data_IF_069853942260
#
_entry.id   IF_069853942260
#
_cell.length_a   1.000
_cell.length_b   1.000
_cell.length_c   1.000
_cell.angle_alpha   90.00
_cell.angle_beta   90.00
_cell.angle_gamma   90.00
#
_symmetry.space_group_name_H-M   'P 1'
#
loop_
_entity.id
_entity.type
_entity.pdbx_description
1 polymer ?
#
# COMPACT_ATOMS: atom_id res chain seq x y z
N UNK A 1 -15.54 10.59 -6.89
CA UNK A 1 -13.93 10.69 -7.02
C UNK A 1 -13.51 9.41 -7.46
N UNK A 2 -12.73 8.91 -8.41
CA UNK A 2 -12.28 7.43 -8.18
C UNK A 2 -10.85 7.73 -8.18
N UNK A 3 -10.50 6.36 -7.16
CA UNK A 3 -8.98 6.14 -7.33
C UNK A 3 -8.13 5.08 -8.38
N UNK A 4 -7.55 5.57 -9.15
CA UNK A 4 -7.02 3.91 -9.47
C UNK A 4 -6.12 4.03 -8.99
N UNK A 5 -5.49 2.32 -8.65
CA UNK A 5 -4.35 1.66 -7.61
C UNK A 5 -3.48 1.09 -8.69
N UNK A 6 -2.84 1.90 -9.18
CA UNK A 6 -1.27 1.17 -10.09
C UNK A 6 -0.15 0.63 -9.51
N UNK A 7 -0.63 -1.38 -9.46
CA UNK A 7 0.22 -1.80 -8.55
C UNK A 7 0.67 -2.93 -9.25
N UNK A 8 0.79 -3.87 -7.73
CA UNK A 8 1.29 -5.21 -8.42
C UNK A 8 -0.09 -6.09 -7.38
N UNK A 9 0.00 -7.57 -7.85
CA UNK A 9 -0.56 -8.68 -7.46
C UNK A 9 0.40 -9.43 -7.24
N UNK A 10 0.14 -10.70 -6.04
CA UNK A 10 0.89 -11.56 -5.74
C UNK A 10 -0.13 -12.93 -5.20
N UNK A 11 0.33 -13.75 -5.30
CA UNK A 11 0.25 -14.81 -4.42
C UNK A 11 1.37 -15.02 -3.27
N UNK A 12 0.79 -15.07 -1.85
CA UNK A 12 1.60 -15.08 -0.97
C UNK A 12 1.42 -16.51 -0.29
N UNK A 13 2.52 -17.05 -0.50
CA UNK A 13 2.78 -18.51 0.36
C UNK A 13 3.16 -18.37 2.08
N UNK A 14 2.42 -18.33 2.73
CA UNK A 14 2.75 -18.07 3.93
C UNK A 14 2.95 -19.24 4.92
N UNK A 15 3.99 -19.38 5.53
CA UNK A 15 4.59 -20.58 6.01
C UNK A 15 5.18 -20.72 7.73
N UNK A 16 4.23 -21.29 8.52
CA UNK A 16 4.63 -21.12 9.98
C UNK A 16 5.67 -21.99 10.38
N UNK A 17 6.72 -20.94 11.17
CA UNK A 17 7.65 -22.01 11.44
C UNK A 17 8.00 -21.87 12.76
N UNK A 18 8.76 -22.97 13.52
CA UNK A 18 9.67 -22.64 14.67
C UNK A 18 10.54 -21.09 14.94
N UNK A 19 11.23 -20.88 14.23
CA UNK A 19 12.08 -19.59 14.14
C UNK A 19 12.43 -19.47 12.46
N UNK A 20 13.15 -18.63 12.27
CA UNK A 20 13.28 -17.91 10.81
C UNK A 20 14.66 -19.24 10.25
N UNK A 21 14.46 -19.54 8.96
CA UNK A 21 15.52 -20.29 8.98
C UNK A 21 16.68 -19.67 8.45
N UNK A 22 17.95 -20.38 8.54
CA UNK A 22 19.13 -20.16 8.56
C UNK A 22 19.73 -20.86 7.50
N UNK A 23 20.94 -20.77 6.60
CA UNK A 23 21.58 -20.89 5.76
C UNK A 23 22.33 -22.38 5.95
N UNK A 24 21.77 -23.56 4.94
CA UNK A 24 21.85 -24.85 4.88
C UNK A 24 20.92 -25.93 5.61
N UNK A 25 20.37 -25.58 6.41
CA UNK A 25 19.23 -26.10 7.10
C UNK A 25 18.16 -26.52 6.39
N UNK A 26 17.48 -27.78 6.72
CA UNK A 26 16.02 -27.67 6.05
C UNK A 26 15.11 -27.57 7.69
N UNK A 27 13.93 -26.69 7.86
CA UNK A 27 13.42 -26.63 8.62
C UNK A 27 11.51 -26.97 8.10
N UNK A 28 10.84 -27.71 8.81
CA UNK A 28 9.67 -27.92 8.43
C UNK A 28 8.87 -26.73 9.00
N UNK A 29 8.03 -26.20 8.19
CA UNK A 29 6.74 -25.57 9.20
C UNK A 29 5.78 -26.24 9.26
N UNK A 30 5.23 -25.97 10.68
CA UNK A 30 3.83 -26.41 11.06
C UNK A 30 2.71 -26.28 10.35
N UNK A 31 2.15 -25.15 9.20
CA UNK A 31 1.33 -24.85 8.71
C UNK A 31 1.88 -23.97 7.34
N UNK A 32 0.60 -24.12 6.55
CA UNK A 32 1.22 -23.35 5.29
C UNK A 32 -0.35 -22.78 4.76
N UNK A 33 -0.74 -21.60 4.30
CA UNK A 33 -1.69 -21.09 3.80
C UNK A 33 -1.01 -19.78 2.45
N UNK A 34 -1.95 -20.00 1.83
CA UNK A 34 -2.13 -19.50 0.47
C UNK A 34 -3.18 -18.62 0.27
N UNK A 35 -2.90 -17.04 0.08
CA UNK A 35 -3.93 -15.88 -0.12
C UNK A 35 -3.41 -14.93 -1.51
N UNK A 36 -4.26 -14.24 -1.72
CA UNK A 36 -4.37 -13.11 -2.66
C UNK A 36 -3.42 -12.27 -1.79
N UNK A 37 -2.75 -11.38 -2.28
CA UNK A 37 -1.72 -10.62 -1.58
C UNK A 37 -1.21 -9.41 -2.95
N UNK A 38 -0.45 -8.82 -2.34
CA UNK A 38 0.92 -7.73 -3.14
C UNK A 38 0.24 -6.10 -2.56
N UNK A 39 1.05 -5.01 -2.09
CA UNK A 39 0.45 -3.88 -1.68
C UNK A 39 -0.31 -3.51 -2.79
N UNK A 40 -0.24 -3.62 -4.07
CA UNK A 40 -1.26 -2.55 -5.03
C UNK A 40 -2.57 -3.68 -4.57
N UNK A 41 -3.07 -4.78 -4.87
CA UNK A 41 -4.26 -5.67 -4.77
C UNK A 41 -4.33 -5.41 -3.02
N UNK A 42 -3.79 -5.19 -2.32
CA UNK A 42 -4.14 -5.54 -0.96
C UNK A 42 -4.43 -3.73 -0.39
N UNK A 43 -4.05 -2.92 -0.93
CA UNK A 43 -4.31 -1.32 -0.60
C UNK A 43 -5.70 -1.00 -1.08
N UNK A 44 -5.95 -1.68 -3.26
CA UNK A 44 -6.81 -1.55 -3.53
C UNK A 44 -8.42 -1.87 -2.93
N UNK A 45 -8.21 -3.02 -2.58
CA UNK A 45 -9.09 -4.08 -1.34
C UNK A 45 -9.56 -3.14 -0.44
N UNK A 46 -8.99 -2.68 0.34
CA UNK A 46 -8.83 -1.65 1.48
C UNK A 46 -9.60 -0.34 1.26
N UNK A 47 -9.13 0.31 -0.08
CA UNK A 47 -9.72 1.81 0.03
C UNK A 47 -11.01 1.02 -0.64
N UNK A 48 -11.61 0.31 -1.41
CA UNK A 48 -12.86 -0.10 -1.88
C UNK A 48 -13.39 -0.24 -0.44
N UNK A 49 -13.26 -1.13 0.20
CA UNK A 49 -13.74 -1.75 1.50
C UNK A 49 -13.84 -0.64 2.59
N UNK A 50 -13.38 0.93 2.24
CA UNK A 50 -13.53 2.27 2.87
C UNK A 50 -14.52 2.85 2.24
N UNK A 51 -14.82 2.66 0.64
CA UNK A 51 -16.14 3.26 0.37
C UNK A 51 -16.37 3.90 -0.97
N UNK A 52 -14.56 4.07 -1.25
CA UNK A 52 -13.84 4.55 -2.16
C UNK A 52 -14.56 3.73 -3.99
N UNK A 53 -14.29 4.03 -4.77
CA UNK A 53 -14.56 3.84 -6.24
C UNK A 53 -13.18 3.38 -6.88
N UNK A 54 -12.69 2.32 -6.85
CA UNK A 54 -11.38 1.68 -7.09
C UNK A 54 -11.58 0.99 -8.23
N UNK A 55 -10.56 1.61 -9.38
CA UNK A 55 -9.84 0.59 -10.45
C UNK A 55 -8.70 0.29 -10.15
N UNK A 56 -8.64 -1.03 -10.52
CA UNK A 56 -7.26 -1.86 -10.00
C UNK A 56 -6.32 -2.11 -11.53
N UNK A 57 -5.32 -1.27 -10.92
CA UNK A 57 -4.44 -2.21 -12.60
C UNK A 57 -3.48 -2.51 -12.26
N UNK A 58 -3.29 -4.31 -12.96
CA UNK A 58 -1.91 -4.95 -12.13
C UNK A 58 -1.75 -6.04 -13.32
N UNK A 59 -0.87 -6.83 -13.44
CA UNK A 59 -0.58 -7.84 -14.05
C UNK A 59 -0.06 -8.96 -13.49
N UNK A 60 -0.74 -10.19 -13.58
CA UNK A 60 -1.04 -11.27 -13.60
C UNK A 60 -0.92 -12.60 -14.75
N UNK A 61 0.11 -13.69 -14.51
CA UNK A 61 0.51 -14.72 -14.90
C UNK A 61 -0.96 -15.30 -15.56
N UNK A 62 -0.57 -16.53 -16.34
CA UNK A 62 -1.82 -17.67 -17.23
C UNK A 62 -1.24 -19.05 -16.22
N UNK A 63 -1.53 -18.96 -14.94
CA UNK A 63 -1.24 -19.82 -14.11
C UNK A 63 -2.26 -20.28 -13.00
N UNK A 64 -2.13 -21.12 -12.04
CA UNK A 64 -2.80 -21.72 -10.97
C UNK A 64 -2.94 -20.19 -9.67
N UNK A 65 -1.52 -19.58 -10.16
CA UNK A 65 -2.07 -18.32 -8.83
C UNK A 65 -2.84 -17.31 -9.58
N UNK A 66 -2.90 -16.71 -10.76
CA UNK A 66 -3.44 -15.81 -11.43
C UNK A 66 -5.47 -16.53 -11.48
N UNK A 67 -5.12 -17.40 -10.97
CA UNK A 67 -6.95 -17.65 -10.70
C UNK A 67 -7.15 -17.49 -9.03
N UNK A 68 -6.26 -17.77 -8.30
CA UNK A 68 -6.10 -16.99 -6.67
C UNK A 68 -6.83 -15.74 -6.54
N UNK A 69 -6.09 -14.75 -7.68
CA UNK A 69 -5.93 -13.28 -7.77
C UNK A 69 -6.79 -12.89 -8.13
N UNK A 70 -7.95 -13.68 -9.38
CA UNK A 70 -8.98 -13.28 -9.99
C UNK A 70 -10.10 -13.21 -9.57
N UNK A 71 -10.29 -14.44 -8.62
CA UNK A 71 -11.39 -15.48 -7.29
C UNK A 71 -11.21 -14.19 -6.55
N UNK A 72 -10.43 -13.35 -6.11
CA UNK A 72 -10.13 -12.83 -4.49
C UNK A 72 -10.77 -11.32 -5.27
N UNK A 73 -10.24 -10.84 -6.47
CA UNK A 73 -10.49 -9.95 -6.96
C UNK A 73 -11.71 -9.46 -7.48
N UNK A 74 -12.85 -10.47 -7.86
CA UNK A 74 -14.07 -10.63 -7.91
C UNK A 74 -15.04 -10.86 -6.54
N UNK A 75 -14.53 -11.58 -5.73
CA UNK A 75 -15.16 -11.87 -4.38
C UNK A 75 -15.17 -11.01 -3.49
N UNK A 76 -14.24 -9.60 -4.24
CA UNK A 76 -14.10 -7.77 -3.18
C UNK A 76 -14.95 -7.15 -4.13
N UNK A 77 -15.66 -7.74 -5.21
CA UNK A 77 -16.34 -6.73 -5.99
C UNK A 77 -15.41 -5.48 -6.98
N UNK A 78 -13.91 -5.74 -6.75
CA UNK A 78 -13.81 -4.99 -7.53
C UNK A 78 -13.30 -4.66 -8.95
N UNK A 79 -13.66 -3.49 -9.79
CA UNK A 79 -13.37 -3.09 -11.12
C UNK A 79 -12.13 -3.95 -11.48
N UNK A 80 -11.91 -4.63 -12.18
CA UNK A 80 -10.92 -5.73 -12.58
C UNK A 80 -10.78 -5.45 -14.18
N UNK A 81 -11.19 -4.61 -14.91
CA UNK A 81 -10.88 -4.28 -16.56
C UNK A 81 -9.40 -3.89 -16.43
N UNK A 82 -8.74 -4.12 -15.61
CA UNK A 82 -7.49 -3.90 -15.59
C UNK A 82 -6.61 -4.77 -15.25
N UNK A 83 -7.04 -5.76 -14.89
CA UNK A 83 -6.09 -6.95 -14.29
C UNK A 83 -5.78 -7.69 -15.79
N UNK A 84 -4.35 -7.24 -15.98
CA UNK A 84 -3.67 -8.28 -17.19
C UNK A 84 -3.25 -9.15 -17.37
N UNK A 85 -3.31 -10.29 -18.08
CA UNK A 85 -2.59 -11.40 -18.23
C UNK A 85 -1.26 -11.30 -19.22
N UNK A 86 0.32 -11.88 -17.99
CA UNK A 86 1.41 -11.18 -18.46
C UNK A 86 2.31 -12.82 -19.22
N UNK A 87 2.86 -12.86 -20.02
CA UNK A 87 3.74 -13.92 -20.51
C UNK A 87 4.35 -14.65 -19.73
N UNK A 88 4.38 -13.77 -18.75
CA UNK A 88 5.06 -14.83 -17.36
C UNK A 88 4.53 -15.34 -16.33
N UNK A 89 5.44 -15.53 -15.36
CA UNK A 89 4.38 -16.31 -14.09
C UNK A 89 3.43 -15.04 -12.79
N UNK A 90 2.52 -15.29 -12.65
CA UNK A 90 2.32 -14.65 -11.74
C UNK A 90 2.81 -14.49 -10.42
N UNK A 91 3.05 -13.52 -10.28
CA UNK A 91 4.52 -12.75 -9.26
C UNK A 91 3.80 -13.30 -7.58
N UNK A 92 4.39 -13.51 -6.77
CA UNK A 92 4.47 -14.59 -5.90
C UNK A 92 5.51 -14.06 -4.78
N UNK A 93 5.04 -13.93 -2.98
CA UNK A 93 5.49 -14.16 -2.35
C UNK A 93 5.75 -15.31 -0.97
N UNK A 94 6.72 -15.31 -1.03
CA UNK A 94 7.12 -16.03 0.51
C UNK A 94 7.29 -15.52 1.51
N UNK A 95 6.81 -16.17 2.56
CA UNK A 95 6.81 -15.61 3.41
C UNK A 95 6.71 -16.51 4.71
N UNK A 96 7.76 -16.48 5.67
CA UNK A 96 8.47 -17.22 6.96
C UNK A 96 7.54 -16.31 7.79
N UNK A 97 6.66 -16.87 8.77
CA UNK A 97 6.17 -16.34 10.30
C UNK A 97 7.04 -17.29 11.44
N UNK A 98 7.72 -16.75 12.22
CA UNK A 98 8.66 -17.65 13.07
C UNK A 98 7.03 -17.46 14.18
N UNK A 99 7.04 -18.08 15.29
CA UNK A 99 6.58 -18.46 16.42
C UNK A 99 7.07 -16.72 17.52
N UNK A 100 8.15 -16.33 17.13
CA UNK A 100 8.35 -15.18 17.73
C UNK A 100 7.95 -13.61 17.87
N UNK A 101 6.83 -14.12 16.01
CA UNK A 101 6.33 -13.68 15.36
C UNK A 101 7.17 -12.20 14.46
N UNK A 102 8.49 -12.89 14.36
CA UNK A 102 9.13 -11.95 13.33
C UNK A 102 9.03 -12.80 11.77
N UNK A 103 9.22 -11.97 10.63
CA UNK A 103 8.76 -12.62 9.95
C UNK A 103 9.92 -11.98 8.58
N UNK A 104 10.22 -12.87 7.55
CA UNK A 104 11.15 -12.67 6.57
C UNK A 104 10.23 -12.98 5.12
N UNK A 105 10.32 -11.84 3.91
CA UNK A 105 9.65 -12.58 2.98
C UNK A 105 10.96 -11.75 1.87
N UNK A 106 10.04 -12.72 0.81
CA UNK A 106 11.23 -12.58 -0.69
C UNK A 106 9.85 -12.88 -1.51
N UNK A 107 9.65 -11.98 -2.61
CA UNK A 107 8.64 -11.93 -3.74
C UNK A 107 9.52 -11.71 -4.85
N UNK A 108 8.80 -12.16 -6.09
CA UNK A 108 8.53 -11.85 -7.27
C UNK A 108 8.35 -10.80 -7.96
N UNK A 109 8.52 -10.18 -8.57
CA UNK A 109 7.86 -8.55 -9.43
C UNK A 109 8.44 -8.76 -10.75
N UNK A 110 8.13 -10.11 -11.58
CA UNK A 110 7.56 -10.12 -13.27
C UNK A 110 7.09 -9.53 -13.67
N UNK A 111 5.98 -10.07 -13.08
CA UNK A 111 4.47 -9.49 -13.76
C UNK A 111 4.17 -7.96 -13.42
N UNK A 112 4.98 -7.78 -12.44
CA UNK A 112 4.23 -6.20 -11.99
C UNK A 112 5.19 -5.73 -12.46
N UNK A 113 6.67 -5.84 -12.93
CA UNK A 113 7.58 -4.98 -14.03
C UNK A 113 7.04 -4.82 -15.61
N UNK A 114 6.65 -6.42 -15.76
CA UNK A 114 6.41 -6.11 -17.13
C UNK A 114 4.69 -5.85 -17.34
N UNK A 115 4.20 -4.94 -16.86
CA UNK A 115 3.02 -4.24 -16.82
C UNK A 115 2.93 -3.36 -18.04
N UNK A 116 2.43 -3.73 -19.21
CA UNK A 116 2.50 -3.48 -20.48
C UNK A 116 1.91 -1.69 -20.57
N UNK A 117 3.08 -0.97 -21.27
CA UNK A 117 2.66 0.27 -20.99
C UNK A 117 1.27 0.84 -21.61
N UNK A 118 1.02 -0.11 -22.82
CA UNK A 118 -0.32 0.98 -23.22
C UNK A 118 -1.34 0.46 -22.22
N UNK A 119 -0.96 -0.35 -21.44
CA UNK A 119 -2.68 -0.79 -20.59
C UNK A 119 -2.21 0.65 -19.58
N UNK A 120 -1.12 0.80 -18.84
CA UNK A 120 -1.06 1.89 -17.73
C UNK A 120 -1.58 2.81 -18.56
N UNK A 121 -1.48 3.85 -19.17
CA UNK A 121 -1.38 4.79 -20.77
C UNK A 121 -3.39 4.82 -20.44
N UNK A 122 -3.63 3.49 -20.62
CA UNK A 122 -5.44 3.43 -21.17
C UNK A 122 -5.93 3.83 -19.56
N UNK A 123 -5.58 2.92 -18.46
CA UNK A 123 -5.70 2.91 -17.24
C UNK A 123 -5.98 4.74 -16.67
N UNK A 124 -4.53 5.04 -17.32
CA UNK A 124 -4.40 6.69 -16.54
C UNK A 124 -5.14 7.89 -17.53
N UNK A 125 -5.48 7.25 -18.56
CA UNK A 125 -6.68 7.91 -19.35
C UNK A 125 -7.78 8.33 -19.30
N UNK A 126 -8.23 7.22 -18.43
CA UNK A 126 -9.53 7.34 -17.21
C UNK A 126 -9.78 8.34 -16.08
N UNK A 127 -8.82 8.35 -15.87
CA UNK A 127 -8.43 9.50 -14.64
C UNK A 127 -9.02 11.10 -15.38
N UNK A 128 -9.38 11.80 -14.31
CA UNK A 128 -9.69 13.63 -14.56
C UNK A 128 -9.19 13.73 -13.14
N UNK A 129 -9.32 15.26 -13.18
CA UNK A 129 -9.24 16.34 -12.18
C UNK A 129 -9.67 15.71 -10.85
N UNK A 130 -9.40 15.65 -9.82
CA UNK A 130 -10.18 15.68 -8.79
C UNK A 130 -9.67 14.13 -8.11
N UNK A 131 -9.66 12.92 -9.62
CA UNK A 131 -9.60 11.75 -9.22
C UNK A 131 -7.98 11.31 -8.69
N UNK A 132 -8.01 10.37 -7.88
CA UNK A 132 -6.67 10.26 -7.27
C UNK A 132 -5.99 8.60 -7.95
N UNK A 133 -4.38 8.72 -7.74
CA UNK A 133 -3.72 7.58 -8.32
C UNK A 133 -2.80 7.40 -7.10
N UNK A 134 -3.13 6.09 -6.38
CA UNK A 134 -1.98 4.95 -5.97
C UNK A 134 -0.76 3.93 -6.38
N UNK A 135 0.39 4.36 -5.96
CA UNK A 135 0.88 3.62 -6.52
C UNK A 135 1.98 2.96 -5.15
N UNK A 136 2.62 1.89 -6.02
CA UNK A 136 3.55 1.31 -4.54
C UNK A 136 5.16 1.13 -5.22
N UNK A 137 6.17 0.87 -4.42
CA UNK A 137 7.29 0.67 -5.32
C UNK A 137 8.08 -0.98 -6.40
N UNK A 138 6.45 -1.11 -6.39
CA UNK A 138 6.66 -2.68 -7.20
C UNK A 138 7.13 -2.62 -8.61
N UNK A 139 6.44 -1.33 -9.37
CA UNK A 139 6.63 -1.89 -10.77
C UNK A 139 7.98 -0.93 -11.41
N UNK A 140 8.24 -0.71 -12.53
CA UNK A 140 9.41 -0.43 -13.12
C UNK A 140 9.59 1.37 -12.41
N UNK A 141 10.66 1.53 -12.72
CA UNK A 141 10.86 3.03 -12.82
C UNK A 141 10.18 3.92 -13.62
N UNK A 142 10.25 3.28 -15.27
CA UNK A 142 9.72 4.19 -16.20
C UNK A 142 8.17 4.03 -15.93
N UNK A 143 7.74 2.77 -16.04
CA UNK A 143 6.14 3.40 -15.35
C UNK A 143 5.95 3.84 -14.28
N UNK A 144 6.33 4.19 -13.27
CA UNK A 144 6.31 4.57 -12.56
C UNK A 144 6.33 6.46 -12.47
N UNK A 145 7.47 6.83 -13.39
CA UNK A 145 7.50 8.29 -13.37
C UNK A 145 7.07 8.73 -14.47
N UNK A 146 6.15 7.79 -16.05
CA UNK A 146 4.97 8.31 -16.79
C UNK A 146 3.83 8.13 -16.04
N UNK A 147 3.52 7.60 -15.01
CA UNK A 147 2.17 7.55 -14.70
C UNK A 147 1.88 8.71 -13.63
N UNK A 148 3.03 8.96 -12.94
CA UNK A 148 3.61 10.37 -11.95
C UNK A 148 3.21 11.35 -12.67
N UNK A 149 4.18 11.54 -13.71
CA UNK A 149 4.11 12.99 -14.52
C UNK A 149 2.73 13.39 -15.00
N UNK A 150 1.89 11.77 -15.66
CA UNK A 150 0.90 11.95 -16.32
C UNK A 150 -0.70 12.14 -15.27
N UNK A 151 -0.24 11.80 -13.81
CA UNK A 151 -1.01 12.32 -12.65
C UNK A 151 -1.21 14.07 -12.58
N UNK A 152 0.50 14.30 -12.92
CA UNK A 152 0.32 15.70 -12.60
C UNK A 152 0.10 16.82 -13.39
N UNK A 153 -0.05 16.28 -14.83
CA UNK A 153 -0.50 17.00 -16.02
C UNK A 153 -2.17 17.13 -16.23
N UNK A 154 -2.61 16.38 -15.39
CA UNK A 154 -4.11 15.94 -15.53
C UNK A 154 -4.33 16.63 -13.73
N UNK A 155 -4.02 16.82 -12.85
CA UNK A 155 -4.09 17.36 -11.51
C UNK A 155 -5.03 16.29 -11.16
N UNK A 156 -4.48 15.26 -10.95
CA UNK A 156 -5.01 14.20 -10.20
C UNK A 156 -3.88 14.01 -8.83
N UNK A 157 -4.44 13.73 -7.86
CA UNK A 157 -4.11 13.11 -6.79
C UNK A 157 -2.88 12.24 -6.57
N UNK A 158 -1.93 12.15 -6.94
CA UNK A 158 -0.80 11.44 -6.38
C UNK A 158 -0.18 10.98 -5.08
N UNK A 159 -0.66 9.84 -4.77
CA UNK A 159 -0.61 9.49 -3.38
C UNK A 159 0.63 8.12 -3.85
N UNK A 160 1.99 8.20 -2.87
CA UNK A 160 2.88 7.00 -3.51
C UNK A 160 3.57 6.44 -2.40
N UNK A 161 2.89 5.50 -2.00
CA UNK A 161 4.22 4.38 -0.98
C UNK A 161 5.49 3.95 -1.73
N UNK A 162 6.41 4.06 -1.57
CA UNK A 162 7.84 3.46 -2.27
C UNK A 162 8.31 2.43 -1.51
N UNK A 163 7.68 1.60 -1.94
CA UNK A 163 7.94 0.54 -0.65
C UNK A 163 7.36 -1.19 -1.62
N UNK A 164 8.25 -1.91 -1.87
CA UNK A 164 9.89 -2.05 -1.10
C UNK A 164 10.36 -0.62 -2.40
N UNK A 165 11.64 -0.50 -1.96
CA UNK A 165 12.64 0.82 -2.33
C UNK A 165 13.13 -0.17 -3.58
N UNK A 166 12.93 -0.11 -4.52
CA UNK A 166 13.45 -1.18 -5.55
C UNK A 166 14.31 -0.51 -6.78
N UNK A 167 14.35 0.98 -6.71
CA UNK A 167 14.58 1.73 -7.55
C UNK A 167 15.36 3.40 -7.01
N UNK A 168 16.21 4.42 -7.68
CA UNK A 168 16.28 5.54 -7.59
C UNK A 168 15.06 6.56 -7.43
N UNK A 169 14.24 7.17 -6.62
CA UNK A 169 13.53 8.01 -6.77
C UNK A 169 13.69 9.25 -6.68
N UNK A 170 14.95 9.92 -7.18
CA UNK A 170 15.44 11.32 -7.16
C UNK A 170 14.87 11.76 -8.64
N UNK A 171 14.08 13.23 -8.61
CA UNK A 171 13.63 13.69 -9.64
C UNK A 171 12.19 13.35 -9.76
N UNK A 172 11.26 11.91 -8.98
CA UNK A 172 10.17 11.78 -9.32
C UNK A 172 8.84 12.77 -8.14
N UNK A 173 9.62 13.23 -7.05
CA UNK A 173 9.08 13.77 -5.80
C UNK A 173 8.77 14.85 -6.59
N UNK A 174 8.61 15.88 -7.35
CA UNK A 174 7.65 17.29 -7.66
C UNK A 174 6.35 16.58 -8.35
N UNK A 175 6.40 15.56 -8.90
CA UNK A 175 5.08 14.93 -9.11
C UNK A 175 4.44 14.20 -8.41
N UNK A 176 4.73 13.77 -7.20
CA UNK A 176 3.98 13.24 -5.99
C UNK A 176 3.66 14.07 -4.71
N UNK A 177 2.10 13.69 -4.57
CA UNK A 177 1.46 15.00 -3.94
C UNK A 177 1.64 14.40 -2.67
N UNK A 178 1.85 12.98 -2.27
CA UNK A 178 1.58 12.63 -0.53
C UNK A 178 2.53 11.44 -0.61
N UNK A 179 3.56 11.58 0.11
CA UNK A 179 4.60 10.33 0.10
C UNK A 179 4.15 9.52 1.31
N UNK A 180 3.85 7.98 1.67
CA UNK A 180 3.61 7.25 2.76
C UNK A 180 4.79 6.86 2.78
N UNK A 181 5.25 6.31 4.47
CA UNK A 181 6.55 6.02 4.20
C UNK A 181 6.78 5.29 5.79
N UNK A 182 6.88 4.31 6.21
CA UNK A 182 7.14 3.56 7.44
C UNK A 182 8.91 4.49 8.14
N UNK A 183 9.42 4.20 9.30
CA UNK A 183 10.79 5.34 9.85
C UNK A 183 11.84 4.73 9.00
N UNK A 184 12.28 3.19 8.85
CA UNK A 184 13.06 2.70 7.63
C UNK A 184 13.22 3.27 6.57
N UNK A 185 12.16 3.30 5.61
CA UNK A 185 11.85 3.75 4.19
C UNK A 185 12.33 5.52 4.50
N UNK A 186 11.94 6.05 5.38
CA UNK A 186 11.95 7.23 5.23
C UNK A 186 13.68 7.68 5.36
N UNK A 187 13.92 7.08 6.69
CA UNK A 187 15.55 7.66 6.64
C UNK A 187 16.30 6.91 5.46
N UNK A 188 16.04 5.66 4.64
CA UNK A 188 16.91 5.48 3.47
C UNK A 188 16.03 6.50 2.13
N UNK A 189 15.06 6.64 2.45
CA UNK A 189 14.50 7.96 0.98
C UNK A 189 15.37 9.41 1.14
N UNK A 190 15.23 9.82 1.96
CA UNK A 190 15.40 11.51 2.78
C UNK A 190 16.86 11.53 3.08
N UNK A 191 17.67 10.35 2.94
CA UNK A 191 19.14 10.20 3.61
C UNK A 191 19.44 11.24 5.03
N UNK A 192 18.36 10.91 6.07
CA UNK A 192 18.46 11.50 7.30
C UNK A 192 19.14 10.84 8.55
N UNK A 193 19.54 11.59 9.19
CA UNK A 193 19.89 11.19 10.80
C UNK A 193 18.80 11.24 11.20
N UNK A 194 17.79 11.69 11.17
CA UNK A 194 16.62 11.36 12.11
C UNK A 194 15.63 11.72 11.17
N UNK A 195 14.24 11.45 11.72
CA UNK A 195 13.03 11.26 11.05
C UNK A 195 12.67 12.67 10.83
N UNK A 196 12.35 13.84 11.35
CA UNK A 196 12.40 14.74 10.58
C UNK A 196 12.94 15.87 9.84
N UNK A 197 14.36 15.40 9.86
CA UNK A 197 15.51 15.88 8.78
C UNK A 197 15.26 15.12 7.18
N UNK A 198 14.65 13.39 7.42
CA UNK A 198 14.33 12.82 6.30
C UNK A 198 12.82 13.45 5.77
N UNK A 199 12.24 13.56 6.21
CA UNK A 199 11.09 14.02 6.06
C UNK A 199 11.08 15.48 5.19
N UNK A 200 11.73 16.19 5.88
CA UNK A 200 12.03 17.50 5.16
C UNK A 200 12.90 17.04 3.85
N UNK A 201 13.71 16.80 3.94
CA UNK A 201 14.48 16.40 2.65
C UNK A 201 13.35 16.07 1.63
N UNK A 202 12.48 15.61 1.87
CA UNK A 202 11.63 14.58 1.03
C UNK A 202 10.83 15.88 0.39
N UNK A 203 10.23 16.73 1.06
CA UNK A 203 9.22 17.35 0.86
C UNK A 203 10.36 18.61 0.37
N UNK A 204 11.59 19.68 0.82
CA UNK A 204 12.78 20.06 -0.15
C UNK A 204 12.69 19.31 -1.68
N UNK A 205 12.78 17.95 -1.59
CA UNK A 205 13.11 17.48 -2.72
C UNK A 205 11.82 17.55 -3.72
N UNK A 206 10.28 17.66 -3.46
CA UNK A 206 9.39 18.64 -4.19
C UNK A 206 7.99 18.16 -3.71
N UNK A 207 7.70 16.70 -2.76
CA UNK A 207 6.85 16.50 -2.70
C UNK A 207 5.82 17.37 -1.73
N UNK A 208 4.58 17.60 -1.33
CA UNK A 208 3.89 18.35 -0.60
C UNK A 208 3.41 17.82 0.73
N UNK A 209 3.68 16.71 0.76
CA UNK A 209 3.19 16.33 2.29
C UNK A 209 3.93 14.97 2.00
N UNK A 210 4.35 14.55 3.28
CA UNK A 210 5.49 12.89 3.84
C UNK A 210 4.67 12.62 5.22
N UNK A 211 4.24 11.63 4.76
CA UNK A 211 3.46 10.75 5.93
C UNK A 211 4.65 9.89 6.48
N UNK A 212 4.77 9.59 7.46
CA UNK A 212 5.79 8.76 8.29
C UNK A 212 4.42 8.03 9.12
N UNK A 213 4.24 6.49 8.88
CA UNK A 213 4.00 6.01 10.07
C UNK A 213 4.94 5.19 10.98
N UNK A 214 4.53 5.02 12.32
CA UNK A 214 5.67 4.90 13.51
C UNK A 214 5.23 3.72 13.97
N UNK A 215 4.56 2.97 13.46
CA UNK A 215 3.76 1.41 14.41
C UNK A 215 3.10 1.46 15.12
N UNK A 216 3.28 1.40 16.43
CA UNK A 216 2.37 1.66 17.68
C UNK A 216 2.34 2.54 18.24
N UNK A 217 3.70 3.49 18.07
CA UNK A 217 3.09 4.85 17.91
C UNK A 217 2.34 6.10 17.02
N UNK A 218 1.73 5.27 15.77
CA UNK A 218 0.84 5.96 14.70
C UNK A 218 1.42 6.80 13.80
N UNK A 219 0.87 7.73 13.80
CA UNK A 219 1.92 8.90 11.95
C UNK A 219 1.96 9.95 12.44
N UNK A 220 2.88 10.23 11.70
CA UNK A 220 2.87 11.87 11.57
C UNK A 220 2.97 12.54 10.24
N UNK A 221 2.22 13.92 10.11
CA UNK A 221 2.43 14.29 8.89
C UNK A 221 3.66 15.64 8.83
N UNK A 222 4.22 15.96 7.66
CA UNK A 222 5.00 16.47 8.07
C UNK A 222 4.27 17.10 6.18
N UNK A 223 4.35 18.82 6.23
CA UNK A 223 3.93 20.12 5.56
C UNK A 223 5.47 20.83 5.38
N UNK A 224 5.47 21.86 4.49
CA UNK A 224 6.03 23.25 4.78
C UNK A 224 6.37 24.02 5.75
N UNK A 225 4.88 24.39 6.34
CA UNK A 225 5.02 24.61 7.59
C UNK A 225 3.93 24.36 8.48
N UNK A 226 3.34 23.19 8.41
CA UNK A 226 2.40 22.37 9.34
C UNK A 226 3.01 20.91 9.42
N UNK A 227 3.09 20.69 11.05
CA UNK A 227 3.38 18.78 11.10
C UNK A 227 2.23 18.68 12.48
N UNK A 228 1.69 17.31 12.02
CA UNK A 228 0.74 16.80 12.92
C UNK A 228 1.74 15.30 13.09
N UNK A 229 1.30 15.09 14.47
CA UNK A 229 1.13 13.28 15.34
C UNK A 229 -0.08 12.99 15.75
N UNK A 230 -0.65 11.97 14.67
CA UNK A 230 -1.37 11.19 15.41
C UNK A 230 -1.06 10.07 16.11
N UNK A 231 -1.43 9.68 17.19
CA UNK A 231 -0.77 8.61 18.31
C UNK A 231 -1.91 7.28 17.95
N UNK A 232 -1.40 6.23 17.63
CA UNK A 232 -2.26 4.66 17.35
C UNK A 232 -3.30 4.45 18.97
N UNK A 233 -4.38 4.34 18.90
CA UNK A 233 -4.71 3.31 20.05
C UNK A 233 -4.03 2.22 20.31
N UNK A 234 -4.20 2.07 22.04
CA UNK A 234 -3.50 1.01 22.38
C UNK A 234 -3.64 -0.26 21.89
N UNK A 235 -3.68 -1.21 21.32
CA UNK A 235 -3.66 -2.80 21.01
C UNK A 235 -2.54 -3.47 21.00
N UNK A 236 -3.44 -4.88 21.51
CA UNK A 236 -2.39 -5.88 21.43
C UNK A 236 -2.07 -6.66 20.00
N UNK A 237 -1.16 -6.31 19.43
CA UNK A 237 -0.97 -6.72 18.17
C UNK A 237 -1.00 -8.39 17.94
N UNK A 238 -0.78 -9.03 17.15
CA UNK A 238 -1.12 -9.96 16.80
C UNK A 238 -0.25 -10.43 15.53
N UNK A 239 -0.46 -9.93 14.62
CA UNK A 239 0.30 -9.45 13.09
C UNK A 239 0.12 -8.30 12.77
N UNK A 240 1.58 -7.91 12.50
CA UNK A 240 1.46 -6.66 11.74
C UNK A 240 1.65 -6.48 10.05
N UNK A 241 1.59 -7.66 9.53
CA UNK A 241 1.64 -7.88 7.99
C UNK A 241 0.50 -6.75 7.56
N UNK A 242 0.79 -6.39 6.73
CA UNK A 242 -0.57 -5.40 5.28
C UNK A 242 -0.89 -4.13 6.35
N UNK A 243 -0.81 -4.02 7.83
CA UNK A 243 -0.68 -2.51 8.35
C UNK A 243 -0.79 -1.44 7.59
N UNK A 244 0.61 -1.60 6.83
CA UNK A 244 1.04 -0.66 6.15
C UNK A 244 -0.01 -0.27 4.85
N UNK A 245 -0.26 -1.38 4.13
CA UNK A 245 -1.46 -1.40 3.15
C UNK A 245 -3.01 -0.93 3.44
N UNK A 246 -3.43 -1.20 4.80
CA UNK A 246 -4.94 -0.74 5.48
C UNK A 246 -4.73 0.92 5.28
N UNK A 247 -3.26 1.10 6.31
CA UNK A 247 -3.06 2.84 6.60
C UNK A 247 -3.33 3.23 4.88
N UNK A 248 -2.63 3.19 3.83
CA UNK A 248 -2.56 3.49 2.43
C UNK A 248 -4.08 3.33 2.19
N UNK A 249 -4.60 2.23 1.77
CA UNK A 249 -6.25 1.87 1.38
C UNK A 249 -7.12 2.67 1.73
N UNK A 250 -6.55 3.42 3.37
CA UNK A 250 -7.95 3.88 4.00
C UNK A 250 -7.83 5.64 3.74
N UNK A 251 -6.24 5.65 3.90
CA UNK A 251 -6.20 6.96 2.92
C UNK A 251 -6.14 8.18 1.91
N UNK A 252 -5.98 6.90 1.09
CA UNK A 252 -6.76 6.92 -0.49
C UNK A 252 -7.99 7.37 -0.25
N UNK A 253 -8.61 6.26 0.42
CA UNK A 253 -10.16 6.64 0.13
C UNK A 253 -10.64 8.03 1.13
N UNK A 254 -10.34 8.54 2.16
CA UNK A 254 -10.55 9.45 2.70
C UNK A 254 -10.19 10.78 1.93
N UNK A 255 -8.93 11.11 1.20
CA UNK A 255 -8.75 11.60 0.11
C UNK A 255 -10.07 11.79 -0.95
N UNK A 256 -9.70 10.99 -1.92
CA UNK A 256 -11.07 10.42 -2.79
C UNK A 256 -12.40 11.13 -2.25
N UNK A 257 -13.02 10.96 -1.24
CA UNK A 257 -14.07 11.88 -0.63
C UNK A 257 -13.76 13.05 0.10
N UNK A 258 -13.38 13.63 -0.64
CA UNK A 258 -12.58 15.22 0.13
C UNK A 258 -12.77 15.34 1.91
N UNK A 259 -12.21 14.54 2.51
CA UNK A 259 -12.09 14.67 3.98
C UNK A 259 -10.78 15.35 4.14
N UNK A 260 -11.15 15.99 5.14
CA UNK A 260 -9.73 16.62 5.73
C UNK A 260 -8.56 15.81 6.29
N UNK A 261 -7.60 16.63 6.37
CA UNK A 261 -6.31 15.19 6.33
C UNK A 261 -6.28 14.78 7.65
N UNK A 262 -6.57 15.84 8.63
CA UNK A 262 -6.44 15.50 10.34
C UNK A 262 -7.37 14.17 10.09
N UNK A 263 -8.91 14.01 10.26
CA UNK A 263 -9.32 13.13 10.06
C UNK A 263 -9.25 12.08 9.08
N UNK A 264 -8.72 11.76 8.08
CA UNK A 264 -8.13 11.04 7.21
C UNK A 264 -7.09 10.21 7.87
N UNK A 265 -6.35 10.60 8.34
CA UNK A 265 -5.30 10.08 9.16
C UNK A 265 -5.91 9.89 10.46
N UNK A 266 -6.28 10.10 11.19
CA UNK A 266 -6.77 9.19 12.26
C UNK A 266 -7.97 8.30 12.09
N UNK A 267 -8.33 8.30 10.91
CA UNK A 267 -8.86 7.25 10.87
C UNK A 267 -8.13 5.74 9.86
N UNK A 268 -6.92 6.29 9.12
CA UNK A 268 -5.82 5.32 8.54
C UNK A 268 -5.05 4.80 9.95
N UNK A 269 -4.82 5.65 10.51
CA UNK A 269 -4.42 4.44 11.89
C UNK A 269 -5.45 4.07 12.62
N UNK A 270 -6.18 4.39 13.39
CA UNK A 270 -7.47 3.58 13.76
C UNK A 270 -8.00 1.97 12.71
N UNK A 271 -7.84 2.23 11.46
CA UNK A 271 -7.89 0.77 10.61
C UNK A 271 -6.61 0.03 10.99
N UNK A 272 -5.54 1.08 10.53
CA UNK A 272 -4.27 0.10 10.78
C UNK A 272 -3.99 -0.09 12.08
N UNK A 273 -4.38 -0.01 13.14
CA UNK A 273 -4.32 -0.37 14.65
C UNK A 273 -5.59 -2.05 14.62
N UNK A 274 -6.16 -1.76 14.13
CA UNK A 274 -7.69 -2.55 14.21
C UNK A 274 -6.99 -3.59 13.26
N UNK A 275 -6.57 -3.75 11.98
CA UNK A 275 -6.23 -5.16 11.55
C UNK A 275 -4.94 -5.72 12.15
N UNK A 276 -4.08 -5.08 13.43
CA UNK A 276 -2.78 -5.76 13.42
C UNK A 276 -3.29 -7.14 14.99
N UNK A 277 -4.32 -6.56 15.10
CA UNK A 277 -5.07 -7.06 16.42
C UNK A 277 -5.61 -9.13 15.65
N UNK A 278 -5.43 -9.04 14.26
CA UNK A 278 -5.48 -10.09 13.62
C UNK A 278 -4.92 -11.11 12.95
N UNK A 279 -4.84 -12.07 12.66
CA UNK A 279 -3.61 -12.93 11.71
C UNK A 279 -4.14 -12.65 10.43
N UNK A 280 -2.85 -12.52 9.37
CA UNK A 280 -3.18 -12.76 8.01
C UNK A 280 -3.16 -11.05 7.42
N UNK A 281 -3.41 -11.31 6.09
CA UNK A 281 -3.13 -10.13 5.42
C UNK A 281 -4.58 -9.72 4.85
N UNK A 282 -5.68 -10.65 3.85
CA UNK A 282 -6.59 -9.88 3.40
C UNK A 282 -7.56 -10.01 4.30
N UNK A 283 -7.87 -11.44 5.41
CA UNK A 283 -8.53 -11.87 6.54
C UNK A 283 -8.38 -10.87 8.08
N UNK A 284 -6.94 -10.14 7.72
CA UNK A 284 -7.22 -9.33 9.03
C UNK A 284 -7.34 -7.77 8.83
N UNK A 285 -7.71 -7.44 7.45
CA UNK A 285 -7.79 -6.19 6.93
C UNK A 285 -9.88 -5.82 7.52
N UNK A 286 -10.21 -4.51 7.83
CA UNK A 286 -10.91 -4.62 8.34
C UNK A 286 -12.09 -4.80 7.45
N UNK A 287 -13.73 -5.06 8.12
CA UNK A 287 -14.91 -5.09 6.94
C UNK A 287 -14.97 -3.47 6.11
N UNK A 288 -16.11 -3.71 5.48
CA UNK A 288 -16.46 -2.03 5.23
C UNK A 288 -17.28 -1.30 6.17
N UNK A 289 -18.18 -2.11 7.66
CA UNK A 289 -19.01 -1.62 8.86
C UNK A 289 -17.91 -1.64 9.90
N UNK A 290 -16.75 -2.07 9.68
CA UNK A 290 -16.09 -1.28 10.96
C UNK A 290 -15.27 -0.54 10.63
N UNK A 291 -14.53 -0.23 8.86
CA UNK A 291 -13.89 1.49 8.62
C UNK A 291 -15.49 2.04 8.51
N UNK A 292 -16.74 2.01 8.65
CA UNK A 292 -17.57 3.50 8.39
C UNK A 292 -17.78 3.54 9.98
N UNK A 293 -17.38 2.61 11.03
CA UNK A 293 -17.54 3.22 12.44
C UNK A 293 -16.58 3.83 12.70
N UNK A 294 -14.80 3.65 12.31
CA UNK A 294 -13.74 4.11 12.44
C UNK A 294 -13.94 5.45 11.93
N UNK A 295 -14.75 5.97 10.66
CA UNK A 295 -14.44 6.93 9.89
C UNK A 295 -15.22 7.88 10.75
N UNK A 296 -16.62 7.24 11.38
CA UNK A 296 -17.23 7.93 12.22
C UNK A 296 -16.52 8.96 13.11
N UNK A 297 -16.03 7.96 13.98
CA UNK A 297 -15.42 8.66 14.99
C UNK A 297 -14.23 9.14 14.91
N UNK A 298 -13.38 9.40 13.58
CA UNK A 298 -12.04 10.29 13.17
C UNK A 298 -12.84 11.30 12.76
N UNK A 299 -13.83 11.65 12.27
CA UNK A 299 -14.22 12.64 12.14
C UNK A 299 -15.02 13.54 13.29
N UNK A 300 -15.72 12.53 14.24
CA UNK A 300 -16.06 13.31 15.65
C UNK A 300 -14.83 13.84 16.64
N UNK A 301 -13.68 13.46 16.54
CA UNK A 301 -12.28 14.06 17.34
C UNK A 301 -11.61 14.96 16.27
N UNK A 302 -11.88 15.42 15.33
CA UNK A 302 -11.45 16.50 13.92
C UNK A 302 -12.04 17.81 15.01
N UNK A 303 -13.98 17.77 15.19
CA UNK A 303 -14.36 18.81 15.54
C UNK A 303 -14.44 19.40 16.99
#
# INVERSE_FOLDING_TARGET
MTILVLGNATVDLSYEVERLPVAGETLLASSKFIDAGGKGLNQAVVAHRAGAQVQFCAAIGNDAHAEIIAKHVMAEELDAGFLLRHAGPTDESLIFVASSGENAIVSTAGAARGLAPEAVRAALARLTSGDTLLMQGNLNQEITHRALETARARSVCAILNPAPIAFDYTGLWPFVDIVIVNEVEAAALGSGTDLDSAALRLLDAGCRSVIVTLGGAGARLYERDYNMHVTAPLVTAVDTTGAGDVFCGVLAAGIAQDMAMNSVIRWSVAAASLSVTRRGTGAAFPSRDELRELRAHANAAAQ
#
